data_IF_767453511272
#
_entry.id   IF_767453511272
#
_cell.length_a   1.000
_cell.length_b   1.000
_cell.length_c   1.000
_cell.angle_alpha   90.00
_cell.angle_beta   90.00
_cell.angle_gamma   90.00
#
_symmetry.space_group_name_H-M   'P 1'
#
loop_
_entity.id
_entity.type
_entity.pdbx_description
1 polymer ?
#
# COMPACT_ATOMS: atom_id res chain seq x y z
N UNK A 1 11.65 10.46 7.92
CA UNK A 1 11.12 9.36 7.00
C UNK A 1 9.00 9.96 6.67
N UNK A 2 9.26 9.70 5.16
CA UNK A 2 7.70 10.10 5.04
C UNK A 2 6.53 8.93 5.94
N UNK A 3 5.68 9.31 6.27
CA UNK A 3 4.65 8.55 6.58
C UNK A 3 3.94 7.95 5.78
N UNK A 4 2.94 7.01 6.00
CA UNK A 4 2.59 5.55 4.44
C UNK A 4 1.70 6.83 3.92
N UNK A 5 1.18 8.04 4.49
CA UNK A 5 -0.29 8.27 3.83
C UNK A 5 0.58 9.08 2.80
N UNK A 6 2.22 10.02 3.06
CA UNK A 6 3.02 10.62 2.32
C UNK A 6 3.14 9.42 1.04
N UNK A 7 3.97 8.77 1.15
CA UNK A 7 4.17 7.55 0.16
C UNK A 7 2.87 6.80 -0.69
N UNK A 8 1.44 6.87 -0.18
CA UNK A 8 0.39 6.70 -0.49
C UNK A 8 -0.10 7.38 -1.58
N UNK A 9 -0.16 8.96 -0.70
CA UNK A 9 -0.79 10.03 -1.64
C UNK A 9 0.40 10.51 -2.90
N UNK A 10 1.50 9.83 -3.05
CA UNK A 10 2.84 10.19 -4.56
C UNK A 10 2.70 8.82 -5.38
N UNK A 11 2.03 8.09 -5.10
CA UNK A 11 2.19 6.26 -5.17
C UNK A 11 2.29 6.34 -7.12
N UNK A 12 1.92 7.19 -7.64
CA UNK A 12 1.71 7.31 -9.03
C UNK A 12 2.77 7.85 -9.95
N UNK A 13 3.84 8.77 -8.49
CA UNK A 13 5.24 9.58 -9.28
C UNK A 13 6.22 8.72 -8.82
N UNK A 14 6.01 7.40 -8.30
CA UNK A 14 6.94 5.98 -8.29
C UNK A 14 7.14 5.40 -9.13
N UNK A 15 8.20 5.60 -10.31
CA UNK A 15 8.62 4.74 -11.13
C UNK A 15 8.13 3.49 -10.86
N UNK A 16 7.80 2.57 -11.78
CA UNK A 16 7.31 0.88 -11.80
C UNK A 16 8.80 0.56 -12.23
N UNK A 17 8.69 -0.59 -11.83
CA UNK A 17 9.74 -1.61 -12.32
C UNK A 17 9.81 -1.98 -13.62
N UNK A 18 10.74 -1.96 -14.50
CA UNK A 18 10.91 -2.39 -16.26
C UNK A 18 10.92 -3.49 -16.19
N UNK A 19 10.58 -4.65 -15.34
CA UNK A 19 9.99 -5.95 -15.89
C UNK A 19 10.96 -7.07 -15.70
N UNK A 20 12.06 -6.12 -15.20
CA UNK A 20 13.41 -7.10 -15.31
C UNK A 20 14.00 -6.90 -14.07
N UNK A 21 13.84 -5.98 -13.25
CA UNK A 21 14.07 -6.28 -11.59
C UNK A 21 12.84 -6.32 -10.89
N UNK A 22 13.03 -6.17 -9.45
CA UNK A 22 12.08 -6.34 -8.59
C UNK A 22 11.20 -5.21 -8.72
N UNK A 23 10.10 -5.03 -8.44
CA UNK A 23 9.52 -3.16 -8.54
C UNK A 23 9.96 -2.46 -7.22
N UNK A 24 9.93 -0.88 -7.21
CA UNK A 24 9.93 -0.62 -5.95
C UNK A 24 8.52 -1.13 -4.98
N UNK A 25 9.20 -1.57 -3.34
CA UNK A 25 8.32 -2.02 -2.75
C UNK A 25 8.40 -1.17 -1.17
N UNK A 26 6.86 -1.24 -0.61
CA UNK A 26 6.85 -0.28 0.20
C UNK A 26 7.30 -0.97 1.32
N UNK A 27 7.84 -0.38 2.40
CA UNK A 27 7.78 -1.33 3.99
C UNK A 27 7.65 0.04 5.24
N UNK A 28 6.82 -0.30 5.79
CA UNK A 28 6.18 0.41 6.67
C UNK A 28 6.30 0.13 8.42
N UNK A 29 6.75 0.66 9.42
CA UNK A 29 6.56 0.16 11.11
C UNK A 29 4.92 -0.69 10.88
N UNK A 30 5.47 -1.14 11.86
CA UNK A 30 4.32 -1.81 12.57
C UNK A 30 3.38 -1.19 14.08
N UNK A 31 2.13 -0.86 14.31
CA UNK A 31 1.29 -1.23 13.73
C UNK A 31 1.44 -0.05 12.18
N UNK A 32 0.89 -0.47 11.13
CA UNK A 32 0.46 -0.08 9.60
C UNK A 32 -0.58 1.10 10.13
N UNK A 33 -0.63 2.62 10.14
CA UNK A 33 -1.12 3.48 10.00
C UNK A 33 -0.79 4.45 9.14
N UNK A 34 -2.01 5.45 9.29
CA UNK A 34 -1.50 6.55 8.13
C UNK A 34 -0.27 7.12 8.78
N UNK A 35 -0.29 7.62 9.53
CA UNK A 35 0.83 8.25 10.14
C UNK A 35 2.39 7.60 10.85
N UNK A 36 2.07 5.79 10.43
CA UNK A 36 3.41 5.32 10.49
C UNK A 36 4.78 5.81 9.23
N UNK A 37 5.61 5.63 9.92
CA UNK A 37 6.52 5.59 9.17
C UNK A 37 7.03 5.02 8.08
N UNK A 38 6.96 5.38 6.33
CA UNK A 38 7.57 4.21 5.61
C UNK A 38 8.67 4.63 4.84
N UNK A 39 8.78 3.88 3.73
CA UNK A 39 10.14 3.27 2.73
C UNK A 39 9.74 3.06 1.91
N UNK A 40 9.90 3.65 0.50
CA UNK A 40 10.18 2.50 -0.77
C UNK A 40 11.64 2.49 -1.06
N UNK A 41 11.91 1.09 -1.16
CA UNK A 41 12.91 0.61 -1.59
C UNK A 41 12.83 -0.52 -3.12
N UNK A 42 13.82 -0.16 -3.63
CA UNK A 42 14.27 -0.79 -5.29
C UNK A 42 15.26 -1.57 -5.54
N UNK A 43 15.17 -2.44 -6.11
CA UNK A 43 16.59 -3.37 -6.45
C UNK A 43 17.25 -3.94 -5.29
N UNK A 44 18.90 -3.47 -5.11
CA UNK A 44 19.70 -3.90 -4.13
C UNK A 44 19.64 -3.41 -2.81
N UNK A 45 18.17 -2.48 -2.59
CA UNK A 45 18.33 -1.60 -1.37
C UNK A 45 17.11 -2.59 -0.29
N UNK A 46 16.26 -3.52 -1.76
CA UNK A 46 15.31 -4.59 -1.05
C UNK A 46 16.14 -5.35 -0.37
N UNK A 47 15.77 -5.65 0.79
CA UNK A 47 16.35 -6.86 1.87
C UNK A 47 15.61 -8.51 1.79
N UNK A 48 16.53 -9.30 1.81
CA UNK A 48 16.74 -10.12 1.39
C UNK A 48 15.38 -10.69 2.59
N UNK A 49 14.95 -10.40 3.72
CA UNK A 49 13.45 -11.00 4.08
C UNK A 49 12.60 -9.79 4.10
N UNK A 50 11.54 -10.00 5.20
CA UNK A 50 10.43 -9.47 5.09
C UNK A 50 10.97 -8.04 6.58
N UNK A 51 11.56 -7.40 6.49
CA UNK A 51 12.17 -7.13 7.84
C UNK A 51 13.43 -5.58 7.27
N UNK A 52 13.25 -4.65 7.27
CA UNK A 52 14.73 -4.06 7.19
C UNK A 52 15.64 -3.40 8.05
N UNK A 53 16.91 -3.52 8.05
CA UNK A 53 17.63 -3.13 9.33
C UNK A 53 17.03 -2.17 10.72
N UNK A 54 16.35 -1.57 10.19
CA UNK A 54 15.96 0.02 10.56
C UNK A 54 14.44 -0.78 11.24
N UNK A 55 14.11 -1.64 11.05
CA UNK A 55 12.90 -2.38 11.68
C UNK A 55 11.49 -1.95 10.73
N UNK A 56 11.42 -1.89 9.07
CA UNK A 56 10.07 -1.79 8.59
C UNK A 56 9.95 -2.60 7.96
N UNK A 57 8.89 -3.20 8.33
CA UNK A 57 7.99 -4.50 7.58
C UNK A 57 8.10 -4.43 6.56
N UNK A 58 7.82 -5.23 5.67
CA UNK A 58 7.45 -5.23 3.73
C UNK A 58 5.62 -5.52 4.21
N UNK A 59 5.01 -4.24 3.13
CA UNK A 59 3.49 -3.77 3.05
C UNK A 59 3.14 -4.51 2.20
N UNK A 60 4.01 -4.19 1.11
CA UNK A 60 2.97 -3.89 -0.58
C UNK A 60 4.10 -3.69 -1.74
N UNK A 61 4.21 -4.32 -2.68
CA UNK A 61 4.90 -3.77 -3.85
C UNK A 61 4.22 -2.57 -4.58
N UNK A 62 4.46 -1.69 -5.16
CA UNK A 62 4.23 -0.33 -5.59
C UNK A 62 3.05 -0.73 -6.68
N UNK A 63 2.96 -1.69 -7.33
CA UNK A 63 2.05 -2.05 -8.32
C UNK A 63 0.95 -2.35 -7.95
N UNK A 64 0.99 -3.33 -6.86
CA UNK A 64 -0.06 -4.18 -6.12
C UNK A 64 -0.92 -3.12 -4.91
N UNK A 65 -0.09 -1.98 -4.52
CA UNK A 65 -0.77 -0.52 -4.02
C UNK A 65 -1.87 0.18 -4.73
N UNK A 66 -1.17 0.62 -6.03
CA UNK A 66 -2.14 1.37 -6.85
C UNK A 66 -3.24 0.53 -7.71
N UNK A 67 -3.18 -0.91 -7.89
CA UNK A 67 -4.26 -1.66 -8.15
C UNK A 67 -5.16 -1.82 -6.80
N UNK A 68 -4.70 -1.79 -5.91
CA UNK A 68 -5.86 -2.10 -4.41
C UNK A 68 -6.53 -0.72 -4.51
N UNK A 69 -5.39 0.58 -5.03
CA UNK A 69 -6.65 1.61 -4.45
C UNK A 69 -7.30 2.04 -5.99
N UNK A 70 -7.06 0.96 -6.87
CA UNK A 70 -7.90 1.63 -8.12
C UNK A 70 -9.06 0.76 -8.23
N UNK A 71 -8.99 -0.53 -7.28
CA UNK A 71 -9.87 -1.61 -7.26
C UNK A 71 -11.10 -1.29 -6.55
N UNK A 72 -10.38 -0.53 -5.14
CA UNK A 72 -11.37 0.10 -3.98
C UNK A 72 -12.11 1.56 -4.84
N UNK A 73 -12.03 1.96 -5.62
CA UNK A 73 -12.13 3.11 -6.65
C UNK A 73 -13.73 2.78 -7.25
N UNK A 74 -12.99 1.51 -8.26
CA UNK A 74 -13.70 0.92 -9.07
C UNK A 74 -15.20 0.31 -8.47
N UNK A 75 -14.82 -0.53 -7.35
CA UNK A 75 -15.96 -0.93 -5.92
C UNK A 75 -16.62 -0.19 -6.10
N UNK A 76 -16.42 0.73 -5.68
CA UNK A 76 -17.19 1.60 -5.36
C UNK A 76 -17.66 2.90 -6.39
N UNK A 77 -18.22 2.87 -7.48
CA UNK A 77 -18.29 3.41 -8.51
C UNK A 77 -17.73 4.20 -9.61
N UNK A 78 -16.24 3.92 -9.12
CA UNK A 78 -15.30 5.35 -9.87
C UNK A 78 -15.34 6.68 -9.07
N UNK A 79 -15.37 5.98 -7.65
CA UNK A 79 -15.68 7.38 -6.60
C UNK A 79 -13.88 7.71 -6.77
N UNK A 80 -13.35 8.62 -6.75
CA UNK A 80 -12.29 9.12 -6.11
C UNK A 80 -11.81 8.95 -4.77
N UNK A 81 -11.22 7.93 -4.57
CA UNK A 81 -10.19 7.93 -2.91
C UNK A 81 -10.27 9.06 -2.90
N UNK A 82 -9.99 9.66 -0.86
CA UNK A 82 -8.96 10.61 -0.27
C UNK A 82 -7.85 10.18 -0.05
N UNK A 83 -6.70 10.68 -0.05
CA UNK A 83 -5.95 10.14 0.65
C UNK A 83 -5.62 9.17 1.60
N UNK A 84 -6.43 9.06 2.50
CA UNK A 84 -6.84 8.46 3.82
C UNK A 84 -7.33 7.09 3.36
N UNK A 85 -8.59 7.10 2.77
CA UNK A 85 -8.80 5.84 2.00
C UNK A 85 -8.08 5.41 1.03
N UNK A 86 -7.19 5.60 0.60
CA UNK A 86 -6.28 4.97 -0.67
C UNK A 86 -5.36 4.36 0.52
N UNK A 87 -4.58 5.06 1.47
CA UNK A 87 -4.24 4.67 2.53
C UNK A 87 -4.74 3.42 3.44
N UNK A 88 -5.68 3.45 4.00
CA UNK A 88 -6.57 2.24 4.40
C UNK A 88 -6.78 0.93 3.34
N UNK A 89 -7.22 1.29 1.99
CA UNK A 89 -6.95 -0.03 0.77
C UNK A 89 -5.79 -0.69 0.88
N UNK A 90 -4.87 -0.02 0.45
CA UNK A 90 -3.49 -0.12 0.53
C UNK A 90 -2.89 -1.19 1.96
N UNK A 91 -3.21 -0.51 3.20
CA UNK A 91 -3.41 -1.36 4.80
C UNK A 91 -3.54 -2.95 4.46
N UNK A 92 -5.25 -2.54 4.29
CA UNK A 92 -6.44 -3.74 4.15
C UNK A 92 -5.62 -4.80 3.01
N UNK A 93 -4.57 -4.54 1.79
CA UNK A 93 -4.66 -5.24 1.28
C UNK A 93 -3.04 -6.13 1.85
N UNK A 94 -2.33 -5.50 2.49
CA UNK A 94 -1.24 -5.82 3.30
C UNK A 94 -1.58 -6.90 4.18
N UNK A 95 -2.71 -6.72 5.17
CA UNK A 95 -2.66 -7.38 6.04
C UNK A 95 -3.54 -8.52 5.46
N UNK A 96 -4.98 -8.40 4.42
CA UNK A 96 -5.56 -9.35 4.17
C UNK A 96 -5.09 -10.84 2.65
N UNK A 97 -4.06 -9.70 2.03
CA UNK A 97 -3.76 -10.51 0.85
C UNK A 97 -5.17 -10.21 0.04
N UNK A 98 -6.36 -9.54 0.41
CA UNK A 98 -7.28 -9.15 -0.82
C UNK A 98 -7.58 -7.20 -0.37
N UNK A 99 -8.23 -7.11 -1.88
CA UNK A 99 -8.99 -6.07 -1.76
C UNK A 99 -9.95 -5.53 -0.86
N UNK A 100 -10.00 -4.48 -0.28
CA UNK A 100 -10.66 -4.03 0.59
C UNK A 100 -12.35 -3.99 -0.01
N UNK A 101 -13.38 -4.83 0.72
CA UNK A 101 -14.65 -5.14 0.34
C UNK A 101 -15.11 -3.80 0.69
N UNK A 102 -16.32 -3.92 -0.03
CA UNK A 102 -17.42 -2.78 0.13
C UNK A 102 -18.31 -2.87 1.43
N UNK A 103 -18.42 -2.02 2.48
CA UNK A 103 -19.00 -2.05 3.08
C UNK A 103 -20.14 -2.45 3.47
N UNK A 104 -20.78 -4.14 2.86
CA UNK A 104 -21.73 -4.35 3.13
C UNK A 104 -22.57 -4.04 4.37
N UNK A 105 -23.58 -3.23 4.28
CA UNK A 105 -24.71 -3.21 5.65
C UNK A 105 -25.29 -4.60 5.78
N UNK A 106 -24.48 -4.98 6.88
CA UNK A 106 -24.61 -6.12 7.62
C UNK A 106 -26.49 -5.40 8.10
N UNK A 107 -27.06 -5.29 6.95
CA UNK A 107 -28.88 -5.90 7.29
C UNK A 107 -29.00 -7.12 8.31
N UNK A 108 -29.19 -6.49 9.45
CA UNK A 108 -29.71 -7.38 10.88
C UNK A 108 -30.03 -8.68 10.00
N UNK A 109 -29.86 -9.92 11.05
CA UNK A 109 -30.95 -10.70 11.30
C UNK A 109 -29.92 -10.97 12.72
#
# INVERSE_FOLDING_TARGET
MPSLLEVITNLHEIPLGDGHSAGPTIYAKRPWTPSTDAVVLEGDDVPDGVTTESGHHYLLEVDLAIEAVEVWSEWRAGTIPTPEEATFAVIHYGEHDAYQPLQDHEARL
#
